data_IF_627323638728
#
_entry.id   IF_627323638728
#
_cell.length_a   1.000
_cell.length_b   1.000
_cell.length_c   1.000
_cell.angle_alpha   90.00
_cell.angle_beta   90.00
_cell.angle_gamma   90.00
#
_symmetry.space_group_name_H-M   'P 1'
#
loop_
_entity.id
_entity.type
_entity.pdbx_description
1 polymer ?
#
# COMPACT_ATOMS: atom_id res chain seq x y z
N UNK A 1 11.72 11.03 -4.87
CA UNK A 1 9.97 10.08 -3.41
C UNK A 1 9.38 9.74 -4.69
N UNK A 2 8.99 8.47 -4.77
CA UNK A 2 8.33 7.25 -5.49
C UNK A 2 6.80 7.15 -4.87
N UNK A 3 5.67 7.77 -5.40
CA UNK A 3 4.72 7.06 -4.91
C UNK A 3 4.51 5.56 -5.05
N UNK A 4 3.84 4.97 -4.28
CA UNK A 4 3.05 3.92 -4.59
C UNK A 4 1.88 3.67 -4.84
N UNK A 5 1.40 2.48 -5.93
CA UNK A 5 0.49 2.84 -6.46
C UNK A 5 -0.52 1.79 -5.92
N UNK A 6 -1.62 1.41 -5.85
CA UNK A 6 -2.59 0.70 -5.44
C UNK A 6 -2.58 -0.27 -7.00
N UNK A 7 -3.72 -1.56 -6.30
CA UNK A 7 -4.15 -1.90 -7.35
C UNK A 7 -4.77 -1.73 -8.89
N UNK A 8 -5.44 -0.61 -8.98
CA UNK A 8 -6.36 0.10 -9.72
C UNK A 8 -5.47 1.17 -10.70
N UNK A 9 -4.37 1.77 -9.91
CA UNK A 9 -3.22 2.56 -10.59
C UNK A 9 -3.28 3.73 -9.56
N UNK A 10 -4.27 3.78 -8.07
CA UNK A 10 -4.76 5.14 -7.63
C UNK A 10 -3.19 5.27 -6.61
N UNK A 11 -2.94 6.69 -6.27
CA UNK A 11 -1.92 6.80 -5.89
C UNK A 11 -2.73 6.29 -4.18
N UNK A 12 -1.00 5.84 -3.11
CA UNK A 12 -1.32 5.32 -2.40
C UNK A 12 -0.60 6.77 -1.20
N UNK A 13 -1.07 7.00 -0.26
CA UNK A 13 -0.45 7.82 0.79
C UNK A 13 -0.28 7.59 2.07
N UNK A 14 -0.12 8.20 2.95
CA UNK A 14 -0.09 7.90 4.54
C UNK A 14 -1.11 8.52 4.54
N UNK A 15 -2.02 7.60 5.43
CA UNK A 15 -3.33 7.85 6.27
C UNK A 15 -4.48 7.11 4.65
N UNK A 16 -4.11 6.99 4.17
CA UNK A 16 -5.32 6.62 3.32
C UNK A 16 -6.11 5.05 3.63
N UNK A 17 -6.95 4.78 3.82
CA UNK A 17 -7.68 3.90 3.78
C UNK A 17 -7.75 2.82 2.76
N UNK A 18 -7.01 1.60 2.97
CA UNK A 18 -7.42 0.72 1.94
C UNK A 18 -7.83 -0.91 2.50
N UNK A 19 -8.23 -1.45 1.74
CA UNK A 19 -8.71 -3.24 1.49
C UNK A 19 -7.80 -3.67 1.19
N UNK A 20 -7.14 -4.91 1.70
CA UNK A 20 -6.00 -6.35 0.74
C UNK A 20 -7.04 -7.02 0.34
N UNK A 21 -6.63 -7.05 -1.00
CA UNK A 21 -7.32 -7.87 -2.20
C UNK A 21 -8.15 -9.45 -1.63
N UNK A 22 -7.32 -10.11 -1.02
CA UNK A 22 -6.92 -11.28 -0.52
C UNK A 22 -7.91 -12.41 0.49
N UNK A 23 -7.31 -11.03 1.53
CA UNK A 23 -8.00 -11.28 3.11
C UNK A 23 -9.52 -10.22 3.44
N UNK A 24 -9.59 -9.44 2.55
CA UNK A 24 -10.43 -8.42 2.55
C UNK A 24 -10.27 -7.40 3.61
N UNK A 25 -9.39 -7.54 4.85
CA UNK A 25 -8.89 -6.72 5.50
C UNK A 25 -8.72 -5.28 5.44
N UNK A 26 -9.01 -4.47 6.10
CA UNK A 26 -9.23 -3.23 5.83
C UNK A 26 -8.22 -2.46 6.84
N UNK A 27 -7.57 -1.77 6.43
CA UNK A 27 -6.25 -1.27 7.20
C UNK A 27 -6.02 0.13 6.62
N UNK A 28 -5.09 1.06 7.35
CA UNK A 28 -4.65 2.54 7.09
C UNK A 28 -3.15 2.75 6.56
N UNK A 29 -2.73 3.21 5.71
CA UNK A 29 -1.47 3.21 5.78
C UNK A 29 -0.55 4.28 6.47
N UNK A 30 0.17 3.32 7.36
CA UNK A 30 0.86 3.96 8.31
C UNK A 30 2.56 4.28 7.80
N UNK A 31 3.25 3.67 6.67
CA UNK A 31 4.00 3.73 6.07
C UNK A 31 4.12 3.40 4.63
N UNK A 32 5.16 3.65 3.81
CA UNK A 32 5.27 3.59 2.48
C UNK A 32 6.65 3.34 2.13
N UNK A 33 7.91 2.02 2.50
CA UNK A 33 9.18 1.79 2.67
C UNK A 33 9.71 1.91 1.03
N UNK A 34 9.72 2.29 -0.15
CA UNK A 34 10.43 2.37 -0.58
C UNK A 34 11.69 2.97 -1.12
N UNK A 35 12.60 3.51 -0.60
CA UNK A 35 13.47 3.74 -0.46
C UNK A 35 14.62 2.93 -1.50
N UNK A 36 14.49 1.81 -1.12
CA UNK A 36 15.85 0.95 -1.59
C UNK A 36 15.30 0.36 -3.01
N UNK A 37 13.98 1.00 -3.51
CA UNK A 37 13.20 -0.07 -4.88
C UNK A 37 13.01 0.79 -6.30
N UNK A 38 13.15 -0.01 -7.01
CA UNK A 38 13.63 0.38 -8.37
C UNK A 38 11.91 0.88 -8.51
N UNK A 39 11.85 1.78 -9.20
CA UNK A 39 10.15 2.07 -9.46
C UNK A 39 9.23 0.62 -9.92
N UNK A 40 9.96 0.02 -11.32
CA UNK A 40 9.29 -1.15 -11.43
C UNK A 40 8.88 -2.35 -10.42
N UNK A 41 9.76 -1.98 -9.33
CA UNK A 41 9.86 -3.11 -8.07
C UNK A 41 8.19 -2.80 -7.09
N UNK A 42 8.50 -1.33 -7.41
CA UNK A 42 7.57 -0.95 -5.97
C UNK A 42 5.82 -1.52 -5.71
N UNK A 43 5.29 -1.91 -7.18
CA UNK A 43 4.40 -2.31 -6.99
C UNK A 43 4.23 -4.22 -6.52
N UNK A 44 4.97 -4.90 -6.68
CA UNK A 44 5.14 -5.88 -6.08
C UNK A 44 6.17 -6.47 -4.70
N UNK A 45 6.54 -5.47 -4.24
CA UNK A 45 7.64 -5.41 -3.28
C UNK A 45 6.63 -5.29 -2.60
N UNK A 46 7.19 -5.83 -1.02
CA UNK A 46 6.20 -5.65 0.39
C UNK A 46 6.19 -4.63 1.19
N UNK A 47 5.48 -3.44 0.66
CA UNK A 47 6.95 -1.55 1.13
C UNK A 47 5.97 -0.85 1.91
N UNK A 48 4.14 -1.58 1.65
CA UNK A 48 3.70 -0.62 2.50
C UNK A 48 2.99 -1.41 4.10
N UNK A 49 3.01 -0.38 5.15
CA UNK A 49 2.68 -1.27 6.42
C UNK A 49 1.72 -0.41 6.94
N UNK A 50 0.40 -0.85 6.97
CA UNK A 50 -0.75 -0.73 7.82
C UNK A 50 -1.05 -0.34 8.86
N UNK A 51 -1.93 0.07 10.00
CA UNK A 51 -1.88 0.42 10.93
C UNK A 51 -3.11 -0.49 11.79
N UNK A 52 -2.87 -1.66 12.38
CA UNK A 52 -3.87 -2.46 13.28
C UNK A 52 -3.63 -3.71 12.19
N UNK A 53 -2.79 -3.79 10.99
CA UNK A 53 -2.14 -5.12 11.06
C UNK A 53 -1.26 -5.06 10.77
N UNK A 54 -0.68 -6.76 10.99
CA UNK A 54 0.83 -6.98 10.86
C UNK A 54 1.59 -7.31 9.69
N UNK A 55 2.67 -6.89 9.32
CA UNK A 55 3.62 -7.00 8.10
C UNK A 55 3.20 -5.88 7.19
N UNK A 56 4.17 -6.52 6.03
CA UNK A 56 3.85 -5.32 4.97
C UNK A 56 3.81 -6.42 3.82
N UNK A 57 2.78 -5.37 2.91
CA UNK A 57 1.83 -5.67 1.97
C UNK A 57 2.60 -4.59 0.84
N UNK A 58 2.45 -6.08 -0.50
CA UNK A 58 2.23 -5.00 -1.62
C UNK A 58 1.89 -4.08 -2.26
N UNK A 59 1.82 -2.89 -3.17
CA UNK A 59 0.68 -1.49 -2.93
C UNK A 59 -0.25 -2.71 -4.47
N UNK A 60 0.17 -3.86 -5.02
CA UNK A 60 -0.99 -4.42 -5.99
C UNK A 60 -1.74 -4.81 -5.53
N UNK A 61 -1.89 -5.47 -4.37
CA UNK A 61 -2.71 -6.23 -3.36
C UNK A 61 -3.63 -5.53 -2.33
N UNK A 62 -2.97 -3.92 -2.48
CA UNK A 62 -4.01 -3.05 -1.96
C UNK A 62 -5.27 -2.36 -2.62
N UNK A 63 -6.13 -2.12 -2.46
CA UNK A 63 -7.31 -1.37 -3.08
C UNK A 63 -7.64 -0.04 -1.72
N UNK A 64 -7.79 0.95 -2.82
CA UNK A 64 -7.52 2.80 -1.87
C UNK A 64 -9.17 2.56 -2.08
N UNK A 65 -10.02 2.69 -0.77
CA UNK A 65 -10.79 3.18 -0.25
C UNK A 65 -11.16 4.75 -0.17
N UNK A 66 -10.77 5.48 -0.17
CA UNK A 66 -10.60 6.89 0.01
C UNK A 66 -9.48 7.12 0.99
N UNK A 67 -9.61 8.34 1.46
CA UNK A 67 -8.50 9.24 2.52
C UNK A 67 -9.88 9.00 4.02
N UNK A 68 -8.85 8.83 5.35
CA UNK A 68 -9.51 8.61 6.69
C UNK A 68 -10.47 10.46 6.60
#
# INVERSE_FOLDING_TARGET
MYTAYDRYRNPLSIGCRVMQDGSRAVGTVAAIHVENLKREEVRKAKCVELKGLNGFFAPEELMRLGQA
#
